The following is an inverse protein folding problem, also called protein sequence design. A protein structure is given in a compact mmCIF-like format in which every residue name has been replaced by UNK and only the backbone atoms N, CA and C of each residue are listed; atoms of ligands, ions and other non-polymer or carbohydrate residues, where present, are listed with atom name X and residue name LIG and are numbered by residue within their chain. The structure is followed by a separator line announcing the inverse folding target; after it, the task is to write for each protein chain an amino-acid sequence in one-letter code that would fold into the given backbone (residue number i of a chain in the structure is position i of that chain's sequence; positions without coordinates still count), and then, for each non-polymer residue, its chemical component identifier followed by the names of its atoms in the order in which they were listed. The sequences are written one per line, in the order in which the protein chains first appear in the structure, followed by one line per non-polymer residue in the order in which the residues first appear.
data_IF_961200088745
#
_entry.id   IF_961200088745
#
_cell.length_a   1.000
_cell.length_b   1.000
_cell.length_c   1.000
_cell.angle_alpha   90.00
_cell.angle_beta   90.00
_cell.angle_gamma   90.00
#
_symmetry.space_group_name_H-M   'P 1'
#
loop_
_entity.id
_entity.type
_entity.pdbx_description
1 polymer ?
#
# COMPACT_ATOMS: atom_id res chain seq x y z
N UNK A 1 2.84 1.25 -0.63
CA UNK A 1 3.15 -0.33 -0.17
C UNK A 1 1.01 0.02 0.63
N UNK A 2 1.14 -1.25 1.80
CA UNK A 2 0.23 -1.80 2.25
C UNK A 2 0.39 -2.21 3.78
N UNK A 3 -0.37 -1.61 5.16
CA UNK A 3 -0.71 -2.17 5.78
C UNK A 3 -1.75 -2.62 6.60
N UNK A 4 -1.31 -3.59 7.17
CA UNK A 4 -2.71 -4.95 7.89
C UNK A 4 -2.07 -4.51 9.27
N UNK A 5 -3.57 -4.55 9.72
CA UNK A 5 -3.73 -3.60 11.16
C UNK A 5 -4.76 -4.53 11.84
N UNK A 6 -4.14 -5.03 13.19
CA UNK A 6 -4.83 -6.01 14.20
C UNK A 6 -6.06 -4.89 15.03
N UNK A 7 -6.91 -4.20 14.68
CA UNK A 7 -7.84 -3.12 15.47
C UNK A 7 -7.94 -3.53 16.56
N UNK A 8 -8.72 -4.80 16.97
CA UNK A 8 -9.61 -5.50 17.48
C UNK A 8 -8.94 -7.26 17.81
N UNK A 9 -8.75 -7.69 18.71
CA UNK A 9 -8.46 -8.53 18.61
C UNK A 9 -9.09 -10.37 17.62
N UNK A 10 -8.31 -10.66 16.35
CA UNK A 10 -8.74 -11.36 15.61
C UNK A 10 -9.57 -10.63 14.35
N UNK A 11 -9.85 -9.08 14.44
CA UNK A 11 -10.23 -8.04 13.50
C UNK A 11 -9.31 -7.29 12.90
N UNK A 12 -9.24 -7.18 11.69
CA UNK A 12 -8.16 -6.42 11.04
C UNK A 12 -9.00 -5.30 9.68
N UNK A 13 -7.85 -4.58 9.91
CA UNK A 13 -8.32 -3.60 8.81
C UNK A 13 -6.73 -3.33 7.97
N UNK A 14 -7.18 -2.82 6.63
CA UNK A 14 -6.25 -2.19 5.90
C UNK A 14 -6.05 -0.98 5.16
N UNK A 15 -4.90 -0.53 5.77
CA UNK A 15 -4.49 0.86 5.38
C UNK A 15 -3.50 0.63 3.87
N UNK A 16 -4.45 1.50 2.94
CA UNK A 16 -3.84 1.94 1.81
C UNK A 16 -2.44 2.52 1.20
N UNK A 17 -2.55 2.72 0.25
CA UNK A 17 -1.64 3.59 -0.19
C UNK A 17 -2.36 5.50 -0.27
N UNK A 18 -2.08 6.34 -0.34
CA UNK A 18 -2.24 7.81 0.17
C UNK A 18 -3.76 8.02 1.17
N UNK A 19 -3.43 7.25 2.28
CA UNK A 19 -4.55 7.20 3.45
C UNK A 19 -3.60 7.74 4.78
N UNK A 20 -4.12 8.61 5.11
CA UNK A 20 -3.87 9.50 6.44
C UNK A 20 -5.22 8.42 7.32
N UNK A 21 -3.81 7.98 8.78
CA UNK A 21 -4.93 7.20 9.95
C UNK A 21 -4.70 8.56 10.52
N UNK A 22 -5.52 8.75 12.02
CA UNK A 22 -5.73 9.30 12.67
C UNK A 22 -6.47 8.90 13.97
N UNK A 23 -5.55 7.89 14.97
CA UNK A 23 -5.67 7.36 15.86
C UNK A 23 -5.37 7.72 17.78
N UNK A 24 -5.73 7.47 18.22
CA UNK A 24 -5.06 7.36 19.96
C UNK A 24 -4.07 6.03 20.03
N UNK A 25 -3.09 6.58 20.68
CA UNK A 25 -1.61 5.81 20.52
C UNK A 25 -1.95 4.47 22.20
N UNK A 26 -2.82 5.00 22.48
CA UNK A 26 -3.67 3.96 24.19
C UNK A 26 -4.50 2.36 23.03
N UNK A 27 -4.56 3.16 22.08
CA UNK A 27 -5.45 1.89 20.97
C UNK A 27 -4.77 1.00 20.30
N UNK A 28 -3.15 1.29 20.28
CA UNK A 28 -2.38 0.32 19.29
C UNK A 28 -2.17 -0.60 20.27
N UNK A 29 -2.33 -1.66 20.37
CA UNK A 29 -2.07 -3.22 21.21
C UNK A 29 -2.03 -4.20 20.24
N UNK A 30 -2.39 -4.05 19.15
CA UNK A 30 -2.40 -5.07 17.91
C UNK A 30 -1.33 -5.44 16.99
N UNK A 31 -1.38 -6.41 16.36
CA UNK A 31 -0.20 -6.40 16.01
C UNK A 31 -0.16 -6.14 14.13
N UNK A 32 1.13 -5.33 13.58
CA UNK A 32 1.00 -5.20 12.26
C UNK A 32 1.70 -5.82 11.22
N UNK A 33 1.30 -6.10 10.00
CA UNK A 33 1.60 -6.68 9.15
C UNK A 33 2.00 -5.76 7.48
N UNK A 34 2.94 -6.19 6.98
CA UNK A 34 3.06 -5.93 5.77
C UNK A 34 2.67 -6.91 4.90
N UNK A 35 1.48 -6.85 3.64
CA UNK A 35 1.30 -7.82 2.91
C UNK A 35 2.07 -7.99 1.78
N UNK A 36 2.88 -6.25 1.30
CA UNK A 36 3.95 -6.61 0.12
C UNK A 36 5.16 -6.64 0.65
N UNK A 37 5.60 -6.87 1.41
CA UNK A 37 6.56 -6.72 2.49
C UNK A 37 7.56 -5.68 2.42
N UNK A 38 6.97 -4.84 1.91
CA UNK A 38 7.57 -2.89 1.79
C UNK A 38 6.52 -2.18 1.95
N UNK A 39 7.08 -1.04 2.96
CA UNK A 39 5.91 0.00 3.34
C UNK A 39 6.74 1.08 3.27
N UNK A 40 6.18 1.91 2.74
CA UNK A 40 6.90 3.80 2.85
C UNK A 40 5.62 4.47 3.64
N UNK A 41 6.04 4.76 4.55
CA UNK A 41 5.34 6.01 5.37
C UNK A 41 5.68 6.54 6.38
N UNK A 42 4.92 7.91 6.76
CA UNK A 42 5.46 8.66 8.23
C UNK A 42 4.38 8.60 9.04
N UNK A 43 4.79 8.17 10.35
CA UNK A 43 4.45 8.49 11.87
C UNK A 43 4.31 9.57 12.08
N UNK A 44 3.65 10.36 12.48
CA UNK A 44 3.73 11.54 13.68
C UNK A 44 2.90 11.58 14.72
N UNK A 45 3.87 11.07 15.99
CA UNK A 45 3.45 11.21 17.58
C UNK A 45 3.03 12.57 17.92
N UNK A 46 2.39 12.74 19.02
CA UNK A 46 1.51 13.95 19.04
C UNK A 46 1.16 13.91 20.28
N UNK A 47 2.13 14.89 21.71
CA UNK A 47 1.53 15.01 22.71
C UNK A 47 0.61 15.83 22.84
N UNK A 48 -0.44 16.00 23.08
CA UNK A 48 -1.70 16.97 23.11
C UNK A 48 -1.25 18.46 23.28
N UNK A 49 -1.15 18.41 24.83
CA UNK A 49 -0.77 19.21 25.74
C UNK A 49 0.31 20.00 25.33
N UNK A 50 1.91 19.42 24.64
CA UNK A 50 2.81 20.04 24.70
C UNK A 50 2.75 20.63 22.94
N UNK A 51 1.96 20.19 22.35
CA UNK A 51 1.72 20.28 21.25
C UNK A 51 1.27 21.41 20.94
N UNK A 52 0.10 22.19 21.55
CA UNK A 52 -0.78 22.93 21.75
C UNK A 52 0.24 24.65 22.48
N UNK A 53 0.86 24.23 23.41
CA UNK A 53 1.37 25.05 24.06
C UNK A 53 2.57 25.42 22.83
N UNK A 54 3.29 24.65 22.25
CA UNK A 54 4.46 25.01 21.09
C UNK A 54 3.62 25.90 20.17
N UNK A 55 2.50 25.41 19.91
CA UNK A 55 1.55 26.13 18.48
C UNK A 55 1.57 27.58 19.21
N UNK A 56 0.97 28.03 20.33
CA UNK A 56 0.40 29.19 21.03
C UNK A 56 1.73 30.02 21.35
N UNK A 57 2.96 29.62 21.64
CA UNK A 57 4.16 30.18 21.51
C UNK A 57 4.63 30.59 19.87
N UNK A 58 4.44 30.04 18.99
CA UNK A 58 5.07 30.38 18.02
C UNK A 58 4.10 31.29 17.14
N UNK A 59 2.51 30.67 17.08
CA UNK A 59 1.33 31.44 16.21
C UNK A 59 0.53 32.08 17.38
N UNK A 60 1.33 33.67 17.74
CA UNK A 60 -0.20 34.42 18.35
C UNK A 60 -1.43 33.85 17.47
N UNK A 61 -2.51 33.65 18.41
CA UNK A 61 -4.00 33.24 17.49
C UNK A 61 -3.86 31.97 16.52
N UNK A 62 -3.09 31.35 17.36
CA UNK A 62 -3.94 30.15 15.71
C UNK A 62 -5.33 29.73 16.06
N UNK A 63 -5.43 29.00 14.81
CA UNK A 63 -6.79 28.83 14.82
C UNK A 63 -7.23 27.15 15.24
N UNK A 64 -6.03 26.36 15.70
CA UNK A 64 -6.15 25.10 15.75
C UNK A 64 -6.37 24.27 16.92
N UNK A 65 -6.89 24.24 16.97
CA UNK A 65 -7.02 23.60 18.85
C UNK A 65 -6.92 21.58 18.72
N UNK A 66 -6.00 21.27 19.08
CA UNK A 66 -4.92 19.81 19.03
C UNK A 66 -6.47 18.80 20.04
N UNK A 67 -6.61 19.31 20.92
CA UNK A 67 -7.51 18.92 22.11
C UNK A 67 -9.18 18.69 20.80
N UNK A 68 -9.29 19.71 20.23
CA UNK A 68 -10.98 19.72 19.43
C UNK A 68 -10.49 18.21 17.74
N UNK A 69 -9.51 18.70 17.19
CA UNK A 69 -9.18 17.54 16.63
C UNK A 69 -9.07 16.09 17.10
N UNK A 70 -8.86 15.78 18.45
CA UNK A 70 -8.37 14.35 19.20
C UNK A 70 -9.49 14.14 19.29
N UNK A 71 -10.70 15.10 19.61
CA UNK A 71 -11.88 15.00 20.03
C UNK A 71 -12.77 14.69 18.58
N UNK A 72 -12.25 15.34 17.74
CA UNK A 72 -13.53 14.78 15.88
C UNK A 72 -12.79 13.31 15.81
N UNK A 73 -11.63 13.15 15.67
CA UNK A 73 -10.89 12.10 14.68
C UNK A 73 -10.41 10.79 15.80
N UNK A 74 -10.26 11.03 17.18
CA UNK A 74 -10.05 9.43 18.06
C UNK A 74 -10.79 9.53 19.05
N UNK A 75 -11.84 10.04 18.98
CA UNK A 75 -12.95 9.95 20.00
C UNK A 75 -13.69 8.44 20.44
N UNK A 76 -13.69 7.66 19.29
CA UNK A 76 -13.98 6.30 18.93
C UNK A 76 -12.76 5.28 18.80
N UNK A 77 -12.63 3.99 19.54
CA UNK A 77 -12.23 3.30 19.91
C UNK A 77 -11.27 2.51 18.37
N UNK A 78 -12.15 3.30 17.15
CA UNK A 78 -11.58 2.97 16.08
C UNK A 78 -10.92 3.47 15.40
N UNK A 79 -9.43 3.58 14.87
CA UNK A 79 -8.79 4.91 13.87
C UNK A 79 -10.05 5.21 12.81
N UNK A 80 -9.76 6.52 12.51
CA UNK A 80 -10.04 7.61 11.75
C UNK A 80 -9.22 7.46 10.33
N UNK A 81 -9.96 7.09 9.44
CA UNK A 81 -9.26 6.84 8.02
C UNK A 81 -9.11 7.67 6.87
N UNK A 82 -8.72 8.52 6.59
CA UNK A 82 -9.31 9.36 5.55
C UNK A 82 -8.18 9.44 4.26
N UNK A 83 -9.17 9.25 3.18
CA UNK A 83 -8.27 8.81 1.65
C UNK A 83 -7.89 10.07 0.96
N UNK A 84 -6.95 10.87 0.39
CA UNK A 84 -6.08 11.21 0.05
C UNK A 84 -6.39 11.87 -1.03
N UNK A 85 -7.21 13.14 -0.51
CA UNK A 85 -7.07 14.28 -2.29
C UNK A 85 -5.92 14.49 -2.21
N UNK A 86 -6.20 15.63 -3.71
CA UNK A 86 -4.80 16.19 -3.87
C UNK A 86 -3.58 16.97 -2.99
N UNK A 87 -4.92 17.57 -2.00
CA UNK A 87 -4.20 18.40 -1.29
C UNK A 87 -3.66 17.86 -0.49
N UNK A 88 -4.38 16.70 0.73
CA UNK A 88 -3.50 15.92 1.24
C UNK A 88 -2.48 15.54 0.40
N UNK A 89 -2.28 14.53 -0.56
CA UNK A 89 -1.33 14.39 -1.24
C UNK A 89 -0.07 14.88 -1.42
N UNK A 90 -0.59 16.43 -1.47
CA UNK A 90 0.67 17.50 -2.08
C UNK A 90 1.05 17.74 -0.28
N UNK A 91 0.33 17.80 1.03
CA UNK A 91 0.94 18.11 2.04
C UNK A 91 2.04 17.16 2.50
N UNK A 92 1.58 15.72 2.15
CA UNK A 92 2.33 14.29 2.85
C UNK A 92 3.30 14.05 1.84
N UNK A 93 3.18 14.83 0.64
CA UNK A 93 4.25 14.54 -0.25
C UNK A 93 6.10 14.78 0.46
N UNK A 94 5.38 16.27 1.49
CA UNK A 94 6.87 17.03 1.42
C UNK A 94 7.65 16.07 2.66
N UNK A 95 6.72 14.63 3.30
CA UNK A 95 7.46 13.91 4.43
C UNK A 95 8.42 13.05 3.68
N UNK A 96 8.31 13.00 2.24
CA UNK A 96 9.16 12.25 1.67
C UNK A 96 10.19 13.06 1.20
N UNK A 97 11.57 12.70 1.22
CA UNK A 97 12.69 13.31 0.59
C UNK A 97 12.94 13.24 -0.53
N UNK A 98 12.54 12.32 -1.22
CA UNK A 98 13.19 11.69 -2.80
C UNK A 98 13.14 12.83 -3.74
N UNK A 99 12.43 14.10 -3.53
CA UNK A 99 12.18 14.96 -5.18
C UNK A 99 12.58 16.30 -4.33
N UNK A 100 13.45 16.53 -3.62
CA UNK A 100 13.47 17.29 -2.78
C UNK A 100 14.54 18.34 -3.56
N UNK A 101 14.23 19.51 -4.36
CA UNK A 101 15.59 20.54 -5.17
C UNK A 101 16.54 20.83 -4.17
N UNK A 102 15.94 20.82 -2.83
CA UNK A 102 17.03 21.01 -1.22
C UNK A 102 17.60 20.55 -0.75
N UNK A 103 18.16 19.61 -0.57
CA UNK A 103 18.09 18.16 0.25
C UNK A 103 18.40 18.83 1.90
N UNK A 104 19.16 20.11 1.99
CA UNK A 104 19.51 20.41 3.79
C UNK A 104 18.33 20.47 3.70
N UNK A 105 16.87 20.99 3.56
CA UNK A 105 15.85 21.20 3.92
C UNK A 105 14.97 20.06 5.00
N UNK A 106 15.54 19.11 4.11
CA UNK A 106 15.06 17.51 4.75
C UNK A 106 15.80 17.66 5.61
N UNK A 107 16.83 17.56 6.36
CA UNK A 107 17.17 17.71 7.29
C UNK A 107 17.19 18.84 8.73
N UNK A 108 16.38 19.88 7.97
CA UNK A 108 15.51 21.09 9.02
C UNK A 108 14.30 20.28 10.20
N UNK A 109 14.71 20.45 11.09
CA UNK A 109 13.59 19.84 12.15
C UNK A 109 12.35 20.85 11.86
N UNK A 110 12.92 22.11 11.37
CA UNK A 110 11.64 23.53 11.50
C UNK A 110 10.91 23.08 10.16
N UNK A 111 11.52 22.48 9.21
CA UNK A 111 10.38 22.34 7.85
C UNK A 111 9.62 20.83 8.21
N UNK A 112 10.21 20.18 9.01
CA UNK A 112 8.76 19.21 9.19
C UNK A 112 7.84 19.54 10.43
N UNK A 113 8.28 20.54 11.02
CA UNK A 113 7.14 21.29 11.86
C UNK A 113 6.72 22.39 11.39
N UNK A 114 6.97 22.75 10.42
CA UNK A 114 6.02 23.28 9.00
C UNK A 114 5.16 22.76 8.76
N UNK A 115 5.66 21.41 8.24
CA UNK A 115 4.29 20.43 7.36
C UNK A 115 3.76 19.47 8.45
N UNK A 116 3.64 19.54 9.77
CA UNK A 116 2.81 19.36 10.61
C UNK A 116 1.85 20.34 10.81
N UNK A 117 2.25 21.73 11.01
CA UNK A 117 1.27 22.61 10.99
C UNK A 117 0.29 22.60 9.79
N UNK A 118 0.67 22.60 8.78
CA UNK A 118 0.20 22.43 7.31
C UNK A 118 -1.06 21.09 7.53
N UNK A 119 -0.39 20.11 8.11
CA UNK A 119 -1.53 18.75 7.98
C UNK A 119 -2.27 19.13 8.95
N UNK A 120 -2.45 19.73 10.13
CA UNK A 120 -3.19 20.16 11.40
C UNK A 120 -3.97 21.17 10.97
N UNK A 121 -3.61 22.57 10.16
CA UNK A 121 -4.37 23.34 9.44
C UNK A 121 -5.95 22.74 8.42
N UNK A 122 -5.18 21.75 7.83
CA UNK A 122 -5.77 20.80 6.46
C UNK A 122 -6.75 20.05 7.45
N UNK A 123 -6.11 19.36 8.54
CA UNK A 123 -7.76 18.49 9.16
C UNK A 123 -8.49 19.54 9.98
N UNK A 124 -8.26 20.70 9.99
CA UNK A 124 -8.89 21.27 10.63
C UNK A 124 -10.35 22.33 10.08
N UNK A 125 -9.70 22.16 8.70
CA UNK A 125 -10.52 22.99 7.76
C UNK A 125 -11.83 21.82 7.25
N UNK A 126 -11.36 20.13 7.44
CA UNK A 126 -11.99 19.03 7.08
C UNK A 126 -13.66 19.39 8.04
N UNK A 127 -14.88 18.58 7.66
CA UNK A 127 -15.82 18.08 7.78
C UNK A 127 -15.34 16.87 8.23
N UNK A 128 -16.11 16.46 9.38
CA UNK A 128 -16.05 15.00 9.77
C UNK A 128 -16.83 13.99 8.66
N UNK A 129 -18.34 14.61 8.12
CA UNK A 129 -19.47 14.00 7.47
C UNK A 129 -19.18 13.86 6.15
N UNK A 130 -17.79 14.72 5.32
CA UNK A 130 -17.22 14.46 3.75
C UNK A 130 -16.43 13.26 3.36
N UNK A 131 -16.23 12.48 4.12
CA UNK A 131 -14.88 11.82 4.88
C UNK A 131 -14.93 10.24 4.94
N UNK A 132 -16.26 10.22 5.76
CA UNK A 132 -15.78 9.05 6.23
C UNK A 132 -16.57 7.57 5.47
N UNK A 133 -15.22 7.43 5.08
CA UNK A 133 -14.99 6.14 4.46
C UNK A 133 -15.44 4.69 5.62
N UNK A 134 -16.67 4.17 5.02
CA UNK A 134 -16.63 3.33 5.88
C UNK A 134 -16.03 1.95 5.39
N UNK A 135 -14.73 1.56 6.27
CA UNK A 135 -13.56 0.56 5.60
C UNK A 135 -14.32 -0.50 6.08
N UNK A 136 -14.09 -2.14 5.50
CA UNK A 136 -14.43 -3.25 5.52
C UNK A 136 -13.69 -3.63 6.65
N UNK A 137 -13.73 -4.10 7.79
CA UNK A 137 -13.40 -5.06 8.85
C UNK A 137 -13.47 -6.43 8.09
N UNK A 138 -12.09 -7.14 8.56
CA UNK A 138 -11.80 -8.70 8.19
C UNK A 138 -11.56 -9.26 9.44
N UNK A 139 -12.13 -10.25 9.25
CA UNK A 139 -11.53 -11.19 10.52
C UNK A 139 -10.82 -12.01 10.10
N UNK A 140 -9.80 -12.88 11.31
CA UNK A 140 -8.73 -13.62 11.18
C UNK A 140 -9.06 -14.51 10.59
N UNK A 141 -9.66 -15.46 10.57
CA UNK A 141 -10.46 -15.98 9.41
C UNK A 141 -10.16 -16.20 7.95
N UNK A 142 -10.80 -15.17 7.61
CA UNK A 142 -10.85 -14.17 5.73
C UNK A 142 -9.72 -14.12 5.87
N UNK A 143 -8.48 -12.92 6.69
CA UNK A 143 -7.16 -12.91 6.32
C UNK A 143 -6.18 -14.21 6.03
N UNK A 144 -6.22 -15.10 6.95
CA UNK A 144 -5.68 -16.55 6.78
C UNK A 144 -5.96 -17.27 5.54
N UNK A 145 -7.35 -17.24 4.93
CA UNK A 145 -7.83 -17.19 3.65
C UNK A 145 -7.15 -16.91 2.27
N UNK A 146 -7.05 -15.44 2.77
CA UNK A 146 -6.59 -14.92 1.61
C UNK A 146 -4.95 -15.13 1.33
N UNK A 147 -4.15 -15.11 2.41
CA UNK A 147 -2.72 -15.27 2.87
C UNK A 147 -2.56 -16.45 2.46
N UNK A 148 -3.72 -17.25 2.41
CA UNK A 148 -3.19 -18.96 1.61
C UNK A 148 -3.83 -18.91 0.10
N UNK A 149 -4.86 -17.92 -0.31
CA UNK A 149 -4.88 -17.97 -1.72
C UNK A 149 -3.49 -17.30 -2.48
N UNK A 150 -2.99 -16.35 -1.81
CA UNK A 150 -1.96 -15.81 -1.99
C UNK A 150 -0.67 -16.52 -2.53
N UNK A 151 -0.54 -16.76 -1.24
CA UNK A 151 0.60 -18.38 -0.97
C UNK A 151 0.29 -19.54 -2.61
N UNK A 152 -1.01 -19.86 -2.45
CA UNK A 152 -0.80 -20.73 -3.59
C UNK A 152 -1.08 -20.30 -4.87
N UNK A 153 -1.25 -19.16 -5.29
CA UNK A 153 -0.90 -18.56 -6.78
C UNK A 153 0.46 -18.20 -6.97
N UNK A 154 1.46 -17.65 -6.01
CA UNK A 154 2.32 -17.38 -5.44
C UNK A 154 3.51 -18.73 -6.20
N UNK A 155 3.04 -19.87 -5.44
CA UNK A 155 4.30 -20.93 -5.02
C UNK A 155 3.56 -22.28 -6.41
N UNK A 156 2.35 -21.71 -7.38
CA UNK A 156 2.08 -22.36 -8.18
C UNK A 156 2.58 -21.60 -9.57
N UNK A 157 3.48 -20.66 -9.95
CA UNK A 157 2.92 -19.82 -11.28
C UNK A 157 2.79 -20.34 -12.45
N UNK A 158 2.83 -21.42 -12.58
CA UNK A 158 2.62 -22.24 -13.97
C UNK A 158 1.16 -22.86 -13.77
N UNK A 159 0.26 -22.75 -12.49
CA UNK A 159 -1.16 -23.74 -12.41
C UNK A 159 -2.34 -22.31 -12.56
N UNK A 160 -2.90 -22.40 -13.73
CA UNK A 160 -4.18 -21.34 -13.72
C UNK A 160 -5.42 -21.26 -13.08
N UNK A 161 -5.30 -20.99 -11.62
CA UNK A 161 -6.55 -20.97 -10.49
C UNK A 161 -7.66 -19.87 -11.79
N UNK A 162 -8.67 -20.73 -11.45
CA UNK A 162 -9.86 -20.01 -11.79
C UNK A 162 -10.76 -19.37 -10.16
N UNK A 163 -11.00 -18.29 -10.54
CA UNK A 163 -12.26 -17.65 -9.28
C UNK A 163 -12.65 -18.77 -8.42
N UNK A 164 -13.57 -19.40 -9.02
CA UNK A 164 -14.44 -20.24 -8.60
C UNK A 164 -13.82 -21.19 -7.99
N UNK A 165 -12.53 -21.70 -8.63
CA UNK A 165 -11.94 -22.84 -7.66
C UNK A 165 -11.40 -22.29 -6.72
N UNK A 166 -10.80 -21.17 -6.81
CA UNK A 166 -9.81 -20.65 -5.15
C UNK A 166 -11.32 -20.23 -4.14
N UNK A 167 -12.05 -19.94 -4.91
CA UNK A 167 -13.09 -19.86 -3.75
C UNK A 167 -13.83 -20.69 -3.53
N UNK A 168 -14.19 -22.05 -3.79
CA UNK A 168 -14.52 -23.49 -3.55
C UNK A 168 -13.34 -23.68 -2.36
N UNK A 169 -11.83 -24.00 -2.97
CA UNK A 169 -11.10 -24.18 -2.43
C UNK A 169 -10.80 -23.89 -0.99
N UNK A 170 -10.75 -22.52 -0.59
CA UNK A 170 -10.64 -22.10 0.17
C UNK A 170 -12.20 -21.59 1.49
N UNK A 171 -13.01 -22.42 0.58
CA UNK A 171 -14.30 -22.05 1.10
C UNK A 171 -14.92 -20.44 1.37
N UNK A 172 -14.43 -19.58 0.83
CA UNK A 172 -14.75 -17.92 0.98
C UNK A 172 -15.43 -17.30 -0.05
N UNK A 173 -16.46 -16.92 0.40
CA UNK A 173 -17.55 -16.58 -1.03
C UNK A 173 -16.69 -15.26 -1.74
N UNK A 174 -17.21 -15.48 -2.71
CA UNK A 174 -16.49 -14.60 -4.45
C UNK A 174 -15.97 -13.42 -4.23
N UNK A 175 -17.63 -12.58 -3.78
CA UNK A 175 -17.64 -11.14 -3.60
C UNK A 175 -16.37 -10.83 -2.38
N UNK A 176 -16.51 -11.59 -1.33
CA UNK A 176 -15.60 -11.21 0.07
C UNK A 176 -14.09 -11.50 -0.36
N UNK A 177 -14.05 -12.76 -0.88
CA UNK A 177 -12.49 -12.87 -1.70
C UNK A 177 -12.39 -11.95 -2.31
N UNK A 178 -12.69 -11.95 -3.13
CA UNK A 178 -12.36 -10.38 -4.38
C UNK A 178 -12.28 -8.96 -3.86
N UNK A 179 -12.88 -8.78 -3.09
CA UNK A 179 -12.50 -7.31 -2.23
C UNK A 179 -11.52 -7.46 -1.40
N UNK A 180 -11.65 -8.57 -0.18
CA UNK A 180 -10.49 -9.03 0.85
C UNK A 180 -9.17 -8.58 0.24
N UNK A 181 -8.91 -9.40 -0.90
CA UNK A 181 -7.63 -9.93 -1.61
C UNK A 181 -6.76 -8.32 -2.62
N UNK A 182 -7.94 -7.48 -2.73
CA UNK A 182 -7.58 -6.27 -3.19
C UNK A 182 -7.35 -5.31 -2.66
N UNK A 183 -7.93 -5.16 -1.45
CA UNK A 183 -7.73 -4.45 -0.10
C UNK A 183 -6.44 -4.72 0.27
N UNK A 184 -5.85 -5.97 0.30
CA UNK A 184 -4.64 -6.83 1.35
C UNK A 184 -3.33 -6.54 0.32
N UNK A 185 -3.57 -6.79 -1.24
CA UNK A 185 -3.07 -6.82 -1.94
C UNK A 185 -2.87 -5.89 -3.20
N UNK A 186 -3.57 -4.95 -3.38
CA UNK A 186 -4.10 -4.22 -3.76
C UNK A 186 -4.12 -4.31 -5.87
N UNK A 187 -4.56 -5.49 -5.88
CA UNK A 187 -5.13 -5.72 -7.23
C UNK A 187 -6.30 -6.58 -7.26
N UNK A 188 -6.50 -6.78 -8.38
CA UNK A 188 -7.49 -8.41 -8.60
C UNK A 188 -6.78 -9.28 -8.37
N UNK A 189 -7.16 -10.71 -8.06
CA UNK A 189 -6.18 -11.78 -7.63
C UNK A 189 -5.91 -12.05 -9.87
N UNK A 190 -6.49 -12.18 -10.32
CA UNK A 190 -6.37 -12.11 -11.98
C UNK A 190 -5.14 -11.26 -12.45
N UNK A 191 -4.79 -9.88 -11.85
CA UNK A 191 -4.17 -8.89 -12.54
C UNK A 191 -3.10 -9.07 -11.70
N UNK A 192 -2.77 -9.36 -10.11
CA UNK A 192 -1.91 -9.62 -9.46
C UNK A 192 -1.05 -10.88 -9.71
N UNK A 193 -1.52 -12.37 -9.96
CA UNK A 193 -1.28 -13.35 -10.69
C UNK A 193 -0.42 -12.91 -12.10
N UNK A 194 -0.81 -12.36 -12.92
CA UNK A 194 -0.51 -11.95 -13.99
C UNK A 194 0.73 -10.95 -13.93
N UNK A 195 0.85 -9.85 -12.93
CA UNK A 195 2.17 -9.16 -12.83
C UNK A 195 3.10 -9.81 -12.24
N UNK A 196 2.83 -10.94 -11.18
CA UNK A 196 3.68 -11.73 -10.60
C UNK A 196 4.11 -12.60 -11.84
N UNK A 197 3.53 -13.25 -12.32
CA UNK A 197 4.75 -14.37 -13.82
C UNK A 197 4.92 -13.48 -14.39
N UNK A 198 4.39 -12.18 -15.03
CA UNK A 198 5.77 -11.47 -16.02
C UNK A 198 6.92 -10.80 -15.42
N UNK A 199 6.81 -10.64 -13.60
CA UNK A 199 8.48 -10.22 -12.35
C UNK A 199 8.84 -11.31 -12.77
N UNK A 200 8.44 -12.34 -12.54
CA UNK A 200 9.02 -14.11 -12.55
C UNK A 200 9.68 -14.43 -14.03
N UNK A 201 9.04 -14.27 -15.32
CA UNK A 201 9.44 -14.38 -16.32
C UNK A 201 10.89 -13.02 -17.08
N UNK A 202 10.38 -12.11 -15.90
CA UNK A 202 11.36 -11.16 -16.26
C UNK A 202 12.96 -11.24 -15.56
N UNK A 203 12.49 -12.06 -14.42
CA UNK A 203 13.79 -12.37 -13.82
C UNK A 203 14.59 -13.60 -14.08
N UNK A 204 13.73 -14.56 -14.94
CA UNK A 204 14.24 -15.36 -15.24
C UNK A 204 15.00 -14.83 -17.01
N UNK A 205 14.55 -14.05 -17.17
CA UNK A 205 15.14 -13.75 -18.77
C UNK A 205 16.45 -12.87 -18.77
N UNK A 206 16.62 -12.31 -17.23
CA UNK A 206 17.93 -11.55 -17.23
C UNK A 206 19.27 -12.62 -16.47
N UNK A 207 18.64 -13.65 -15.70
CA UNK A 207 19.21 -14.83 -14.92
C UNK A 207 20.07 -16.33 -15.94
N UNK A 208 18.98 -16.26 -16.77
CA UNK A 208 19.75 -17.41 -17.66
C UNK A 208 19.24 -16.89 -19.31
N UNK A 209 20.81 -16.69 -19.49
CA UNK A 209 20.38 -16.10 -21.04
C UNK A 209 20.22 -17.09 -21.66
N UNK A 210 20.56 -18.46 -21.70
CA UNK A 210 20.81 -19.30 -22.64
C UNK A 210 19.08 -20.12 -22.82
N UNK A 211 18.72 -19.91 -21.85
CA UNK A 211 17.05 -20.29 -21.78
C UNK A 211 16.35 -19.57 -22.99
N UNK A 212 15.90 -20.40 -23.92
CA UNK A 212 14.64 -19.91 -24.79
C UNK A 212 13.60 -19.18 -23.84
N UNK A 213 12.92 -18.31 -24.93
CA UNK A 213 11.77 -17.53 -24.05
C UNK A 213 10.78 -17.99 -24.05
N UNK A 214 10.50 -19.24 -25.11
CA UNK A 214 9.32 -19.99 -24.53
C UNK A 214 9.69 -20.91 -23.68
N UNK A 215 10.47 -21.64 -23.22
CA UNK A 215 10.94 -22.53 -22.16
C UNK A 215 10.34 -21.37 -20.74
N UNK A 216 10.71 -20.38 -20.81
CA UNK A 216 10.24 -19.52 -20.15
C UNK A 216 8.86 -18.98 -19.60
N UNK A 217 8.31 -18.99 -20.64
CA UNK A 217 6.75 -18.58 -21.01
C UNK A 217 6.27 -20.23 -20.54
N UNK A 218 6.33 -20.91 -20.82
CA UNK A 218 6.09 -22.38 -19.90
C UNK A 218 6.35 -22.46 -18.81
N UNK A 219 7.44 -21.88 -18.09
CA UNK A 219 7.62 -22.21 -16.87
C UNK A 219 6.62 -21.34 -15.91
N UNK A 220 5.77 -20.25 -16.53
CA UNK A 220 5.12 -19.38 -16.33
C UNK A 220 3.76 -19.21 -16.60
N UNK A 221 3.65 -20.32 -17.15
CA UNK A 221 1.98 -21.21 -17.51
C UNK A 221 1.21 -20.47 -18.50
N UNK A 222 2.52 -20.02 -19.48
CA UNK A 222 2.11 -20.07 -21.05
C UNK A 222 2.48 -21.17 -21.92
N UNK A 223 1.47 -21.61 -22.57
CA UNK A 223 1.50 -22.34 -23.66
C UNK A 223 1.65 -21.85 -24.86
N UNK A 224 0.92 -20.64 -25.45
CA UNK A 224 1.15 -20.18 -26.01
C UNK A 224 2.19 -18.66 -26.49
N UNK A 225 3.33 -18.59 -26.62
CA UNK A 225 4.33 -17.89 -26.95
C UNK A 225 4.05 -16.46 -27.23
N UNK A 226 2.77 -16.35 -28.08
CA UNK A 226 2.30 -15.06 -28.40
C UNK A 226 1.51 -13.97 -27.78
N UNK A 227 0.77 -15.08 -26.67
CA UNK A 227 -0.02 -14.84 -25.83
C UNK A 227 0.88 -13.77 -24.19
N UNK A 228 1.94 -14.99 -24.13
CA UNK A 228 3.33 -14.76 -23.59
C UNK A 228 3.47 -13.51 -23.75
N UNK A 229 4.11 -12.93 -25.03
CA UNK A 229 4.92 -11.92 -25.27
C UNK A 229 3.86 -10.78 -25.07
N UNK A 230 2.89 -10.61 -25.49
CA UNK A 230 1.59 -9.78 -25.57
C UNK A 230 1.40 -9.24 -23.84
N UNK A 231 1.33 -10.66 -22.90
CA UNK A 231 0.86 -10.44 -22.14
C UNK A 231 2.22 -9.74 -21.15
N UNK A 232 3.33 -9.81 -21.21
CA UNK A 232 4.78 -9.70 -21.24
C UNK A 232 5.04 -7.82 -21.36
N UNK A 233 4.88 -7.73 -22.70
CA UNK A 233 4.80 -6.14 -22.94
C UNK A 233 3.95 -5.33 -22.43
N UNK A 234 2.39 -6.07 -22.01
CA UNK A 234 1.61 -5.53 -21.45
C UNK A 234 1.89 -4.94 -19.65
N UNK A 235 2.93 -5.82 -19.39
CA UNK A 235 2.95 -5.20 -17.90
C UNK A 235 4.84 -4.68 -17.41
N UNK A 236 5.76 -5.08 -18.74
CA UNK A 236 6.85 -4.48 -18.58
C UNK A 236 7.53 -3.61 -19.73
N UNK A 237 6.21 -3.06 -20.35
CA UNK A 237 6.65 -2.14 -21.51
C UNK A 237 7.19 -2.46 -23.44
N UNK A 238 8.13 -3.68 -22.60
CA UNK A 238 8.71 -4.37 -23.73
C UNK A 238 8.72 -5.93 -23.89
N UNK A 239 8.65 -6.11 -25.19
CA UNK A 239 9.11 -7.77 -25.78
C UNK A 239 9.96 -8.31 -24.89
N UNK A 240 10.05 -9.74 -24.58
CA UNK A 240 10.60 -10.80 -23.62
C UNK A 240 11.80 -10.56 -24.46
N UNK A 241 12.11 -10.56 -25.23
CA UNK A 241 13.70 -10.09 -26.04
C UNK A 241 14.28 -9.01 -26.26
N UNK A 242 13.66 -7.96 -26.70
CA UNK A 242 14.07 -6.41 -26.03
C UNK A 242 14.43 -6.56 -24.40
N UNK A 243 13.73 -7.04 -23.68
CA UNK A 243 13.85 -6.66 -22.18
C UNK A 243 15.26 -7.63 -22.36
N UNK A 244 15.27 -8.81 -22.82
CA UNK A 244 16.69 -9.50 -22.56
C UNK A 244 18.11 -8.34 -22.92
N UNK A 245 17.67 -7.95 -24.24
CA UNK A 245 18.70 -7.00 -24.64
C UNK A 245 19.28 -5.63 -23.83
N UNK A 246 18.35 -5.41 -23.49
CA UNK A 246 18.12 -3.67 -22.77
C UNK A 246 19.11 -3.61 -21.74
N UNK A 247 19.25 -4.64 -20.85
CA UNK A 247 20.05 -5.01 -19.88
C UNK A 247 21.64 -4.70 -19.97
N UNK A 248 21.68 -5.40 -21.11
CA UNK A 248 23.07 -5.32 -21.74
C UNK A 248 24.01 -4.60 -22.19
N UNK A 249 23.40 -3.02 -22.30
CA UNK A 249 23.74 -2.20 -22.77
C UNK A 249 23.83 -1.37 -21.63
N UNK A 250 23.18 -1.35 -20.11
CA UNK A 250 23.42 -0.38 -18.94
C UNK A 250 24.35 -1.45 -17.89
N UNK A 251 24.80 -2.31 -17.90
CA UNK A 251 25.86 -3.14 -16.97
C UNK A 251 27.66 -3.23 -17.50
N UNK A 252 27.19 -2.36 -19.22
CA UNK A 252 28.77 -2.36 -19.60
C UNK A 252 29.20 -0.49 -19.87
N UNK A 253 28.58 0.15 -19.20
CA UNK A 253 29.47 1.25 -18.70
C UNK A 253 30.13 1.61 -17.40
#
# INVERSE_FOLDING_TARGET
GRIEMEVKPGVFSIMQEKELRLDNRENHKGTTYYPLKHYHGVSIFMEVVEVQKALDELFQGFSVSIENLRSRYCAEEKPYVIRGDKELESILSGFYQKNMAHPELAKAKEYYQIKVVELLLYLNTMTVEDRKEVRPYYYKTQMEKIKGIHAQITGNPQTRFTIEELSSMYEIPLTTMKKCFKDVYGDSIYSYQKRYRMNLAANMLLQDKEKEVQEIAASVGYENPGKFSSAFRSVMGLSPAEYRFRKETYDGK
#
